data_IF_222067405088
#
_entry.id   IF_222067405088
#
_cell.length_a   1.000
_cell.length_b   1.000
_cell.length_c   1.000
_cell.angle_alpha   90.00
_cell.angle_beta   90.00
_cell.angle_gamma   90.00
#
_symmetry.space_group_name_H-M   'P 1'
#
loop_
_entity.id
_entity.type
_entity.pdbx_description
1 polymer ?
#
# COMPACT_ATOMS: atom_id res chain seq x y z
N UNK A 1 7.92 1.45 18.57
CA UNK A 1 7.50 2.32 17.45
C UNK A 1 7.82 1.75 16.32
N UNK A 2 9.61 1.80 15.93
CA UNK A 2 9.61 1.24 14.50
C UNK A 2 9.40 -0.07 14.13
N UNK A 3 9.57 -0.90 14.92
CA UNK A 3 8.76 -2.59 14.44
C UNK A 3 7.21 -2.44 14.54
N UNK A 4 6.69 -1.64 14.99
CA UNK A 4 5.13 -1.82 14.64
C UNK A 4 4.82 -0.96 13.15
N UNK A 5 5.66 0.10 12.85
CA UNK A 5 5.91 0.46 11.52
C UNK A 5 6.07 -0.29 10.64
N UNK A 6 7.23 -1.30 10.94
CA UNK A 6 7.44 -2.33 9.89
C UNK A 6 6.60 -3.09 9.63
N UNK A 7 6.56 -3.28 10.65
CA UNK A 7 5.43 -4.77 10.46
C UNK A 7 4.26 -4.10 9.90
N UNK A 8 3.43 -2.97 9.85
CA UNK A 8 2.44 -2.46 9.73
C UNK A 8 2.63 -1.99 8.04
N UNK A 9 3.88 -1.50 7.64
CA UNK A 9 4.13 -1.18 6.12
C UNK A 9 4.47 -2.57 5.59
N UNK A 10 5.18 -3.77 6.09
CA UNK A 10 5.48 -4.73 5.72
C UNK A 10 4.37 -5.63 5.42
N UNK A 11 3.18 -5.55 5.92
CA UNK A 11 1.71 -5.86 5.96
C UNK A 11 1.09 -5.63 4.96
N UNK A 12 1.14 -3.84 4.66
CA UNK A 12 0.26 -3.59 3.54
C UNK A 12 1.06 -3.46 2.11
N UNK A 13 2.43 -2.93 2.49
CA UNK A 13 3.11 -2.70 1.11
C UNK A 13 3.82 -4.12 0.50
N UNK A 14 3.46 -4.92 1.74
CA UNK A 14 4.48 -6.18 0.75
C UNK A 14 2.95 -7.37 0.39
N UNK A 15 2.04 -6.73 0.23
CA UNK A 15 0.16 -7.10 0.37
C UNK A 15 0.50 -6.78 -1.70
N UNK A 16 1.06 -5.32 -1.19
CA UNK A 16 0.40 -4.82 -2.46
C UNK A 16 1.18 -5.08 -3.71
N UNK A 17 2.21 -5.54 -3.16
CA UNK A 17 3.52 -5.40 -4.09
C UNK A 17 3.26 -7.24 -4.78
N UNK A 18 3.07 -8.11 -3.77
CA UNK A 18 2.40 -9.41 -3.99
C UNK A 18 1.71 -9.39 -5.06
N UNK A 19 0.40 -9.09 -4.30
CA UNK A 19 -1.04 -9.34 -5.30
C UNK A 19 -0.74 -8.23 -6.78
N UNK A 20 -0.21 -7.33 -6.65
CA UNK A 20 0.17 -6.31 -7.80
C UNK A 20 0.93 -7.17 -8.84
N UNK A 21 1.70 -8.00 -8.26
CA UNK A 21 3.06 -8.71 -9.15
C UNK A 21 1.64 -10.19 -9.31
N UNK A 22 1.79 -10.90 -8.74
CA UNK A 22 0.79 -11.94 -9.35
C UNK A 22 -0.54 -11.51 -10.33
N UNK A 23 -0.95 -10.58 -10.20
CA UNK A 23 -2.15 -9.33 -10.82
C UNK A 23 -1.86 -9.20 -12.91
N UNK A 24 -0.56 -8.91 -12.38
CA UNK A 24 0.45 -9.02 -13.70
C UNK A 24 0.75 -10.54 -14.57
N UNK A 25 0.91 -11.42 -13.50
CA UNK A 25 1.41 -12.84 -14.24
C UNK A 25 -0.07 -13.61 -14.42
N UNK A 26 -1.00 -13.70 -13.72
CA UNK A 26 -2.36 -14.22 -13.84
C UNK A 26 -3.49 -13.77 -14.20
N UNK A 27 -3.26 -12.01 -14.62
CA UNK A 27 -4.75 -11.36 -14.87
C UNK A 27 -5.36 -10.73 -14.03
N UNK A 28 -5.38 -11.47 -12.57
CA UNK A 28 -6.44 -10.96 -11.91
C UNK A 28 -6.09 -10.41 -10.00
N UNK A 29 -6.17 -9.41 -9.50
CA UNK A 29 -6.00 -9.57 -8.38
C UNK A 29 -6.80 -10.33 -8.07
N UNK A 30 -6.37 -10.40 -6.06
CA UNK A 30 -7.40 -11.60 -5.56
C UNK A 30 -8.10 -11.07 -4.93
N UNK A 31 -9.67 -11.77 -5.16
CA UNK A 31 -10.78 -10.93 -4.65
C UNK A 31 -11.38 -12.41 -3.99
N UNK A 32 -12.28 -11.87 -2.86
CA UNK A 32 -13.29 -12.97 -2.22
C UNK A 32 -14.00 -13.81 -2.98
N UNK A 33 -13.85 -15.04 -2.61
CA UNK A 33 -14.63 -16.29 -3.80
C UNK A 33 -15.90 -16.34 -3.49
N UNK A 34 -16.08 -16.31 -2.30
CA UNK A 34 -17.72 -16.11 -1.78
C UNK A 34 -18.05 -14.81 -0.99
N UNK A 35 -19.48 -15.23 -0.53
CA UNK A 35 -20.37 -14.03 -0.14
C UNK A 35 -20.94 -12.89 -0.99
N UNK A 36 -21.10 -11.62 -0.81
CA UNK A 36 -22.03 -10.62 -1.55
C UNK A 36 -20.77 -9.69 -2.18
N UNK A 37 -19.93 -10.03 -2.10
CA UNK A 37 -18.54 -9.29 -2.46
C UNK A 37 -17.41 -10.54 -3.47
N UNK A 38 -18.33 -11.08 -4.18
CA UNK A 38 -17.52 -12.50 -4.46
C UNK A 38 -16.74 -11.98 -6.18
N UNK A 39 -15.79 -11.75 -6.35
CA UNK A 39 -14.92 -11.20 -7.98
C UNK A 39 -15.09 -9.92 -7.43
N UNK A 40 -15.26 -8.97 -6.32
CA UNK A 40 -15.15 -7.65 -6.20
C UNK A 40 -14.03 -7.50 -6.20
N UNK A 41 -13.71 -6.20 -6.51
CA UNK A 41 -12.25 -5.76 -5.68
C UNK A 41 -12.61 -4.64 -4.78
N UNK A 42 -11.54 -4.51 -4.00
CA UNK A 42 -11.61 -3.74 -2.44
C UNK A 42 -12.46 -1.98 -2.99
N UNK A 43 -13.08 -1.58 -2.16
CA UNK A 43 -13.45 -0.07 -2.46
C UNK A 43 -12.82 0.95 -3.25
N UNK A 44 -11.56 0.61 -2.85
CA UNK A 44 -10.02 1.50 -3.97
C UNK A 44 -10.44 1.38 -5.09
N UNK A 45 -11.13 0.14 -5.50
CA UNK A 45 -11.18 0.00 -6.84
C UNK A 45 -12.41 1.17 -7.62
N UNK A 46 -13.62 1.34 -6.49
CA UNK A 46 -14.28 2.58 -6.77
C UNK A 46 -13.59 4.08 -6.80
N UNK A 47 -12.61 4.31 -5.91
CA UNK A 47 -12.13 5.36 -5.92
C UNK A 47 -11.11 5.27 -7.31
N UNK A 48 -10.36 4.65 -7.82
CA UNK A 48 -9.88 4.27 -8.93
C UNK A 48 -10.53 5.03 -10.44
N UNK A 49 -11.46 4.04 -10.08
CA UNK A 49 -12.79 4.14 -11.38
C UNK A 49 -13.18 5.75 -11.87
N UNK A 50 -13.45 6.14 -10.45
CA UNK A 50 -14.11 7.55 -10.42
C UNK A 50 -13.05 8.79 -10.80
N UNK A 51 -11.88 8.19 -11.24
CA UNK A 51 -10.97 9.12 -11.77
C UNK A 51 -10.71 8.31 -13.17
N UNK A 52 -11.46 7.86 -13.90
CA UNK A 52 -11.16 7.70 -15.06
C UNK A 52 -10.24 6.54 -15.34
N UNK A 53 -9.43 5.92 -14.10
CA UNK A 53 -8.72 4.43 -14.61
C UNK A 53 -9.23 3.05 -14.34
N UNK A 54 -9.04 2.70 -15.34
CA UNK A 54 -9.38 1.03 -15.06
C UNK A 54 -8.85 0.20 -13.82
N UNK A 55 -9.73 -0.29 -12.64
CA UNK A 55 -8.75 -0.85 -11.88
C UNK A 55 -7.83 -2.29 -11.90
N UNK A 56 -8.74 -2.91 -12.87
CA UNK A 56 -8.06 -4.11 -13.67
C UNK A 56 -6.33 -4.10 -14.63
N UNK A 57 -6.20 -2.81 -15.16
CA UNK A 57 -5.73 -2.49 -15.95
C UNK A 57 -4.40 -2.44 -15.81
N UNK A 58 -3.48 -3.34 -16.74
CA UNK A 58 -2.01 -2.96 -16.44
C UNK A 58 -1.27 -2.13 -15.90
N UNK A 59 -1.44 -0.96 -15.82
CA UNK A 59 -0.90 0.38 -15.25
C UNK A 59 -1.54 0.44 -14.10
N UNK A 60 -2.86 -0.28 -13.57
CA UNK A 60 -3.11 0.16 -12.13
C UNK A 60 -1.92 -1.65 -11.11
N UNK A 61 -2.07 -2.29 -11.95
CA UNK A 61 -1.45 -3.35 -11.25
C UNK A 61 0.26 -3.00 -11.46
N UNK A 62 1.07 -2.22 -12.20
CA UNK A 62 2.22 -1.36 -11.97
C UNK A 62 2.08 -0.56 -11.09
N UNK A 63 1.22 0.00 -10.75
CA UNK A 63 0.74 1.12 -9.79
C UNK A 63 1.31 0.29 -8.43
N UNK A 64 0.54 -0.82 -7.65
CA UNK A 64 1.00 -1.27 -6.82
C UNK A 64 1.97 -1.88 -6.88
N UNK A 65 2.71 -1.89 -7.59
CA UNK A 65 3.99 -3.19 -7.54
C UNK A 65 5.30 -1.74 -7.32
N UNK A 66 4.93 -0.50 -7.83
CA UNK A 66 5.26 0.28 -8.08
C UNK A 66 5.67 1.00 -6.68
N UNK A 67 4.44 0.91 -6.07
CA UNK A 67 4.27 1.83 -4.58
C UNK A 67 4.61 0.53 -3.84
N UNK A 68 4.81 -0.70 -3.78
CA UNK A 68 4.46 -1.77 -3.13
C UNK A 68 6.59 -1.19 -2.90
N UNK A 69 7.06 -1.61 -3.74
CA UNK A 69 8.56 -1.88 -3.68
C UNK A 69 9.39 -0.27 -3.32
N UNK A 70 8.37 1.05 -3.19
CA UNK A 70 9.27 2.12 -3.09
C UNK A 70 8.87 2.25 -1.39
N UNK A 71 7.99 2.57 -1.13
CA UNK A 71 7.06 1.84 0.08
C UNK A 71 8.29 0.96 0.95
N UNK A 72 8.53 -0.16 0.93
CA UNK A 72 9.24 -1.48 1.41
C UNK A 72 10.96 -0.62 1.25
N UNK A 73 11.16 0.19 0.35
CA UNK A 73 12.53 1.06 -0.09
C UNK A 73 13.01 1.84 0.94
N UNK A 74 11.24 2.88 1.48
CA UNK A 74 11.20 3.98 2.06
C UNK A 74 11.94 3.21 3.47
N UNK A 75 11.20 1.86 4.09
CA UNK A 75 10.95 1.23 5.19
C UNK A 75 12.53 0.65 5.39
N UNK A 76 13.12 0.31 4.64
CA UNK A 76 14.59 0.09 4.82
C UNK A 76 15.09 1.38 5.27
N UNK A 77 15.06 2.20 4.99
CA UNK A 77 15.73 3.45 5.10
C UNK A 77 15.70 4.29 6.45
N UNK A 78 14.18 3.85 6.51
CA UNK A 78 13.61 4.26 7.97
C UNK A 78 14.73 3.36 9.01
N UNK A 79 14.45 2.25 8.50
CA UNK A 79 14.66 1.38 9.60
C UNK A 79 16.43 1.20 9.98
N UNK A 80 17.30 1.28 8.66
CA UNK A 80 18.77 2.17 8.92
C UNK A 80 19.12 3.47 9.43
N UNK A 81 18.17 4.10 9.56
CA UNK A 81 18.25 5.59 10.16
C UNK A 81 19.12 6.13 8.98
N UNK A 82 18.33 6.28 7.48
CA UNK A 82 19.04 6.79 7.25
C UNK A 82 18.35 8.36 6.86
N UNK A 83 19.14 9.81 6.99
CA UNK A 83 18.30 10.90 6.66
C UNK A 83 17.58 11.02 5.85
N UNK A 84 17.11 10.44 4.88
CA UNK A 84 15.82 10.11 4.04
C UNK A 84 14.61 9.36 4.34
N UNK A 85 15.35 8.53 5.00
CA UNK A 85 14.14 7.60 5.43
C UNK A 85 12.71 7.25 6.16
N UNK A 86 13.27 8.78 6.87
CA UNK A 86 11.87 9.15 7.61
C UNK A 86 10.71 9.74 6.19
N UNK A 87 11.47 10.95 5.77
CA UNK A 87 10.57 11.41 4.77
C UNK A 87 9.98 11.12 3.48
N UNK A 88 10.70 9.95 3.23
CA UNK A 88 10.35 8.92 2.15
C UNK A 88 9.31 8.31 2.79
N UNK A 89 9.04 7.61 3.83
CA UNK A 89 8.27 6.59 4.46
C UNK A 89 7.13 7.43 4.46
N UNK A 90 7.09 8.90 5.11
CA UNK A 90 5.92 9.64 5.85
C UNK A 90 4.95 10.20 4.32
N UNK A 91 6.12 10.32 3.00
CA UNK A 91 6.02 10.45 1.88
C UNK A 91 4.56 9.27 1.06
N UNK A 92 5.13 7.74 1.60
CA UNK A 92 4.79 6.91 0.89
C UNK A 92 3.49 6.68 1.75
N UNK A 93 3.51 6.77 3.15
CA UNK A 93 1.93 6.37 3.74
C UNK A 93 0.99 7.63 3.54
N UNK A 94 1.32 9.16 3.32
CA UNK A 94 0.11 9.67 2.34
C UNK A 94 -0.40 9.02 1.11
N UNK A 95 0.74 8.89 -0.03
CA UNK A 95 0.39 8.37 -1.01
C UNK A 95 -0.66 6.88 -0.93
N UNK A 96 -0.24 5.91 0.38
CA UNK A 96 -1.07 4.89 0.52
C UNK A 96 -2.25 5.38 0.64
N UNK A 97 -3.04 6.55 0.96
CA UNK A 97 -4.46 6.48 1.82
C UNK A 97 -5.40 6.46 0.63
N UNK A 98 -5.33 6.11 -0.28
CA UNK A 98 -6.07 5.54 -1.93
C UNK A 98 -6.18 3.97 -1.91
N UNK A 99 -5.67 3.32 -0.79
CA UNK A 99 -5.97 1.77 -0.52
C UNK A 99 -7.18 1.92 0.24
N UNK A 100 -8.46 1.76 0.60
CA UNK A 100 -9.19 1.81 1.38
C UNK A 100 -9.59 0.23 1.25
N UNK A 101 -10.42 -0.18 2.23
CA UNK A 101 -10.19 0.74 3.93
C UNK A 101 -8.52 0.40 4.65
N UNK A 102 -8.74 -0.93 4.65
CA UNK A 102 -7.47 -1.32 5.53
C UNK A 102 -5.72 -0.89 4.74
N UNK A 103 -5.83 -0.41 4.02
CA UNK A 103 -4.17 0.17 3.68
C UNK A 103 -4.77 1.87 4.45
N UNK A 104 -5.66 2.32 3.82
CA UNK A 104 -5.90 3.67 4.85
C UNK A 104 -5.82 3.95 6.03
N UNK A 105 -6.28 3.09 6.93
CA UNK A 105 -6.17 3.05 8.29
C UNK A 105 -4.96 2.81 8.33
N UNK A 106 -3.95 1.78 8.38
CA UNK A 106 -2.58 1.38 8.24
C UNK A 106 -1.92 2.34 8.19
N UNK A 107 -2.08 2.87 6.90
CA UNK A 107 -1.06 4.13 6.52
C UNK A 107 -1.46 5.61 7.89
N UNK A 108 -2.75 5.73 7.92
CA UNK A 108 -2.97 6.70 9.06
C UNK A 108 -2.25 6.39 10.68
N UNK A 109 -2.28 5.21 10.82
CA UNK A 109 -1.86 4.57 12.06
C UNK A 109 -0.53 4.80 12.10
N UNK A 110 0.43 4.58 10.37
CA UNK A 110 2.02 4.65 10.75
C UNK A 110 2.16 6.49 10.40
N UNK A 111 1.28 7.26 9.86
CA UNK A 111 1.61 8.79 10.02
C UNK A 111 1.77 9.22 11.59
N UNK A 112 0.63 8.66 12.22
CA UNK A 112 0.08 8.86 13.71
C UNK A 112 1.27 8.72 14.63
N UNK A 113 2.17 7.34 14.36
CA UNK A 113 3.46 7.21 15.11
C UNK A 113 4.59 7.57 14.41
N UNK A 114 4.52 8.32 13.04
CA UNK A 114 5.73 8.82 12.46
C UNK A 114 5.80 10.03 13.15
N UNK A 115 5.19 10.67 13.37
CA UNK A 115 4.51 12.03 14.19
C UNK A 115 4.86 12.12 15.65
N UNK A 116 4.51 10.80 16.07
CA UNK A 116 4.94 10.88 17.89
C UNK A 116 6.42 10.42 17.73
N UNK A 117 7.06 9.92 16.91
CA UNK A 117 8.44 9.11 17.11
C UNK A 117 9.37 10.00 17.26
N UNK A 118 10.13 10.55 18.06
CA UNK A 118 10.54 11.28 18.11
C UNK A 118 12.04 10.57 17.49
N UNK A 119 12.71 11.35 16.71
CA UNK A 119 14.07 10.88 16.40
C UNK A 119 15.36 10.82 17.00
#
# INVERSE_FOLDING_TARGET
MKWIIAFLVIATAGYMLFDGTRALVVGNYITSTEGDYAGQLGPWAGLVRSVGVDPNSAFMKIIFVAYGLSALAALSGFMTSQPWGRGALFLAAVLGLWYLPVGSITNIIVLVLLLFQRG
#
